data_IF_851087080968
#
_entry.id   IF_851087080968
#
_cell.length_a   1.000
_cell.length_b   1.000
_cell.length_c   1.000
_cell.angle_alpha   90.00
_cell.angle_beta   90.00
_cell.angle_gamma   90.00
#
_symmetry.space_group_name_H-M   'P 1'
#
loop_
_entity.id
_entity.type
_entity.pdbx_description
1 polymer ?
#
# COMPACT_ATOMS: atom_id res chain seq x y z
N UNK A 1 -23.38 -1.04 -28.25
CA UNK A 1 -23.52 -1.20 -26.58
C UNK A 1 -22.77 -1.96 -25.19
N UNK A 2 -21.67 -1.16 -25.01
CA UNK A 2 -20.57 -2.11 -24.36
C UNK A 2 -21.65 -2.54 -22.91
N UNK A 3 -21.60 -3.74 -22.31
CA UNK A 3 -21.95 -4.17 -21.19
C UNK A 3 -21.50 -3.61 -20.05
N UNK A 4 -22.65 -2.81 -19.13
CA UNK A 4 -21.89 -2.12 -17.74
C UNK A 4 -20.59 -2.55 -17.16
N UNK A 5 -19.57 -1.95 -16.67
CA UNK A 5 -18.39 -3.14 -16.07
C UNK A 5 -19.39 -3.27 -14.90
N UNK A 6 -18.85 -4.88 -14.39
CA UNK A 6 -19.42 -5.59 -13.57
C UNK A 6 -18.01 -6.04 -13.00
N UNK A 7 -17.45 -6.04 -11.60
CA UNK A 7 -16.35 -6.24 -11.35
C UNK A 7 -16.09 -7.87 -11.12
N UNK A 8 -17.29 -8.54 -11.29
CA UNK A 8 -17.21 -9.99 -11.07
C UNK A 8 -16.16 -10.91 -12.51
N UNK A 9 -16.80 -9.80 -13.66
CA UNK A 9 -16.24 -9.91 -14.76
C UNK A 9 -14.87 -9.78 -14.98
N UNK A 10 -14.13 -9.52 -14.34
CA UNK A 10 -12.88 -9.39 -14.22
C UNK A 10 -12.21 -10.23 -13.49
N UNK A 11 -12.90 -10.88 -12.66
CA UNK A 11 -11.75 -11.89 -11.85
C UNK A 11 -11.30 -13.35 -12.40
N UNK A 12 -10.34 -13.19 -12.13
CA UNK A 12 -9.22 -13.99 -13.01
C UNK A 12 -8.57 -13.96 -14.03
N UNK A 13 -8.82 -12.18 -14.67
CA UNK A 13 -8.08 -11.45 -15.67
C UNK A 13 -7.59 -10.60 -15.29
N UNK A 14 -7.88 -9.99 -14.35
CA UNK A 14 -7.20 -8.35 -13.76
C UNK A 14 -7.27 -7.72 -12.33
N UNK A 15 -8.56 -9.12 -11.86
CA UNK A 15 -9.17 -8.73 -9.92
C UNK A 15 -8.70 -10.74 -9.45
N UNK A 16 -8.74 -10.61 -7.84
CA UNK A 16 -9.14 -11.53 -7.83
C UNK A 16 -9.98 -11.69 -6.19
N UNK A 17 -11.02 -12.31 -6.26
CA UNK A 17 -11.96 -12.58 -5.04
C UNK A 17 -11.04 -12.67 -4.14
N UNK A 18 -11.41 -12.00 -2.77
CA UNK A 18 -10.78 -12.31 -1.89
C UNK A 18 -12.02 -11.85 -0.43
N UNK A 19 -11.48 -12.68 0.66
CA UNK A 19 -12.31 -12.35 1.70
C UNK A 19 -11.98 -11.08 2.29
N UNK A 20 -13.20 -10.26 2.24
CA UNK A 20 -13.53 -9.25 3.11
C UNK A 20 -12.18 -9.00 4.36
N UNK A 21 -11.44 -8.26 4.75
CA UNK A 21 -10.33 -8.11 5.76
C UNK A 21 -10.87 -6.66 6.11
N UNK A 22 -11.56 -6.62 7.29
CA UNK A 22 -11.93 -5.15 7.86
C UNK A 22 -10.31 -4.89 8.76
N UNK A 23 -9.83 -4.94 9.39
CA UNK A 23 -8.51 -4.57 9.73
C UNK A 23 -7.55 -3.77 8.65
N UNK A 24 -7.38 -4.97 7.89
CA UNK A 24 -6.27 -4.08 6.36
C UNK A 24 -7.00 -3.11 6.05
N UNK A 25 -8.68 -2.92 5.74
CA UNK A 25 -9.23 -2.23 4.96
C UNK A 25 -8.84 -0.58 6.04
N UNK A 26 -9.25 -1.16 7.59
CA UNK A 26 -9.16 0.18 8.18
C UNK A 26 -7.22 0.63 8.07
N UNK A 27 -6.27 -0.39 7.97
CA UNK A 27 -4.55 0.13 7.89
C UNK A 27 -5.08 0.69 6.74
N UNK A 28 -5.56 1.06 5.57
CA UNK A 28 -5.85 1.26 4.14
C UNK A 28 -5.86 2.99 4.53
N UNK A 29 -7.26 3.12 5.00
CA UNK A 29 -7.36 3.98 5.19
C UNK A 29 -6.67 4.90 6.09
N UNK A 30 -6.65 4.59 7.07
CA UNK A 30 -5.49 5.01 7.85
C UNK A 30 -4.21 5.47 7.46
N UNK A 31 -3.58 4.45 6.92
CA UNK A 31 -2.15 4.80 5.77
C UNK A 31 -2.71 6.09 4.77
N UNK A 32 -3.69 6.15 4.38
CA UNK A 32 -4.66 7.44 3.53
C UNK A 32 -4.21 8.22 3.90
N UNK A 33 -4.71 8.56 5.35
CA UNK A 33 -4.80 9.73 5.67
C UNK A 33 -3.35 10.35 6.35
N UNK A 34 -2.22 9.14 7.01
CA UNK A 34 -1.26 9.70 6.84
C UNK A 34 -0.51 10.34 6.00
N UNK A 35 -0.82 9.61 4.48
CA UNK A 35 -0.04 10.16 3.58
C UNK A 35 -0.51 11.56 3.11
N UNK A 36 -2.14 11.59 3.05
CA UNK A 36 -2.42 12.87 2.78
C UNK A 36 -2.41 14.22 3.77
N UNK A 37 -1.79 13.62 4.96
CA UNK A 37 -1.09 14.56 6.11
C UNK A 37 0.11 15.50 5.29
N UNK A 38 1.01 14.42 5.67
CA UNK A 38 2.15 14.72 4.64
C UNK A 38 2.07 15.58 3.78
N UNK A 39 1.11 15.05 2.75
CA UNK A 39 1.26 15.85 1.24
C UNK A 39 0.86 17.30 2.09
N UNK A 40 0.16 17.81 2.90
CA UNK A 40 -0.56 18.93 3.30
C UNK A 40 0.98 19.82 3.58
N UNK A 41 1.78 19.29 4.36
CA UNK A 41 3.34 19.90 4.71
C UNK A 41 3.77 21.06 3.63
N UNK A 42 4.24 22.70 3.94
CA UNK A 42 4.37 22.70 3.20
C UNK A 42 5.92 23.15 2.93
N UNK A 43 6.84 22.24 3.64
CA UNK A 43 8.35 22.00 3.96
C UNK A 43 8.61 20.98 2.66
N UNK A 44 7.59 20.80 2.20
CA UNK A 44 8.35 18.89 0.95
C UNK A 44 7.89 19.96 -0.13
N UNK A 45 8.56 19.31 -1.42
CA UNK A 45 8.50 19.65 -2.85
C UNK A 45 7.07 19.31 -2.92
N UNK A 46 6.66 20.15 -4.19
CA UNK A 46 5.72 20.21 -4.65
C UNK A 46 5.79 18.66 -5.26
N UNK A 47 6.76 18.09 -5.75
CA UNK A 47 6.46 16.33 -6.40
C UNK A 47 6.52 15.76 -5.07
N UNK A 48 7.22 15.58 -3.87
CA UNK A 48 7.09 14.84 -2.46
C UNK A 48 5.99 14.87 -2.33
N UNK A 49 4.75 15.86 -2.25
CA UNK A 49 3.28 16.75 -1.94
C UNK A 49 2.16 15.71 -3.05
N UNK A 50 2.58 15.79 -4.32
CA UNK A 50 1.81 15.62 -5.29
C UNK A 50 1.79 13.56 -5.16
N UNK A 51 3.37 13.09 -5.15
CA UNK A 51 2.84 11.87 -4.56
C UNK A 51 2.76 11.22 -3.59
N UNK A 52 2.90 11.63 -2.15
CA UNK A 52 1.79 11.45 -1.16
C UNK A 52 0.56 11.52 -1.17
N UNK A 53 -0.12 12.72 -2.13
CA UNK A 53 -1.33 13.07 -2.49
C UNK A 53 -2.05 11.83 -3.60
N UNK A 54 -1.16 11.46 -4.24
CA UNK A 54 -2.01 10.30 -5.05
C UNK A 54 -1.52 9.15 -4.28
N UNK A 55 -0.69 8.61 -3.68
CA UNK A 55 -0.12 7.49 -3.04
C UNK A 55 -1.82 7.33 -1.97
N UNK A 56 -2.23 8.68 -1.10
CA UNK A 56 -3.15 8.57 -0.70
C UNK A 56 -4.82 8.63 -1.35
N UNK A 57 -4.86 9.02 -2.54
CA UNK A 57 -5.51 8.45 -3.91
C UNK A 57 -5.88 6.94 -3.91
N UNK A 58 -4.69 6.21 -4.26
CA UNK A 58 -4.17 4.67 -4.43
C UNK A 58 -4.45 3.97 -3.14
N UNK A 59 -4.44 4.15 -1.93
CA UNK A 59 -4.51 3.80 -0.74
C UNK A 59 -5.94 3.90 -0.31
N UNK A 60 -6.79 5.13 -0.61
CA UNK A 60 -8.48 4.64 -0.63
C UNK A 60 -9.09 4.02 -1.71
N UNK A 61 -8.40 4.05 -2.67
CA UNK A 61 -8.91 3.54 -4.09
C UNK A 61 -8.98 1.68 -3.50
N UNK A 62 -7.74 1.65 -3.11
CA UNK A 62 -7.13 0.03 -2.91
C UNK A 62 -8.51 -0.31 -1.66
N UNK A 63 -8.60 0.36 -0.47
CA UNK A 63 -9.84 -0.28 0.46
C UNK A 63 -11.21 0.05 -0.02
N UNK A 64 -11.74 0.52 -1.06
CA UNK A 64 -13.18 0.65 -1.88
C UNK A 64 -12.79 -0.77 -2.29
N UNK A 65 -12.20 -1.10 -2.96
CA UNK A 65 -11.86 -1.95 -4.11
C UNK A 65 -12.49 -3.32 -2.64
N UNK A 66 -11.23 -3.47 -2.30
CA UNK A 66 -11.13 -4.88 -0.98
C UNK A 66 -12.61 -4.79 -0.15
N UNK A 67 -13.42 -3.64 0.07
CA UNK A 67 -14.53 -3.74 1.00
C UNK A 67 -15.76 -4.38 -0.03
N UNK A 68 -15.33 -4.51 -1.35
CA UNK A 68 -15.83 -5.43 -2.22
C UNK A 68 -15.67 -6.87 -2.68
N UNK A 69 -14.78 -7.12 -1.68
CA UNK A 69 -14.25 -8.77 -1.57
C UNK A 69 -13.07 -9.04 -3.17
N UNK A 70 -12.57 -7.46 -3.60
CA UNK A 70 -11.90 -7.75 -4.78
C UNK A 70 -10.56 -7.41 -4.53
N UNK A 71 -9.56 -7.35 -5.15
CA UNK A 71 -8.17 -6.94 -5.18
C UNK A 71 -7.60 -7.24 -6.66
N UNK A 72 -6.57 -5.62 -7.28
CA UNK A 72 -5.86 -6.19 -8.21
C UNK A 72 -4.69 -7.22 -8.31
N UNK A 73 -4.97 -7.25 -9.28
CA UNK A 73 -3.44 -8.43 -9.87
C UNK A 73 -2.79 -7.19 -10.09
N UNK A 74 -1.44 -7.21 -9.33
CA UNK A 74 -0.61 -6.54 -9.68
C UNK A 74 0.45 -6.97 -10.80
N UNK A 75 0.44 -8.10 -10.75
CA UNK A 75 1.68 -8.54 -12.24
C UNK A 75 1.02 -8.12 -13.35
N UNK A 76 -0.67 -7.52 -13.45
CA UNK A 76 -0.61 -7.06 -14.76
C UNK A 76 -0.12 -5.86 -15.18
N UNK A 77 -0.21 -5.16 -15.99
CA UNK A 77 0.05 -3.83 -16.01
C UNK A 77 -0.87 -2.78 -16.37
N UNK A 78 -1.33 -2.18 -15.87
CA UNK A 78 -2.49 -1.11 -15.98
C UNK A 78 -3.48 -0.74 -14.11
N UNK A 79 -2.93 -1.68 -13.42
CA UNK A 79 -3.81 -1.89 -12.32
C UNK A 79 -4.13 -0.87 -11.20
N UNK A 80 -3.24 0.24 -11.34
CA UNK A 80 -3.94 1.68 -10.99
C UNK A 80 -5.00 2.15 -11.58
N UNK A 81 -4.82 2.04 -13.21
CA UNK A 81 -5.70 2.36 -13.70
C UNK A 81 -7.27 1.93 -13.65
N UNK A 82 -7.46 0.54 -13.14
CA UNK A 82 -8.13 -0.66 -12.95
C UNK A 82 -8.98 -0.24 -11.42
N UNK A 83 -7.88 0.07 -10.85
CA UNK A 83 -8.75 0.58 -9.19
C UNK A 83 -9.25 1.52 -9.31
N UNK A 84 -8.95 2.91 -9.91
CA UNK A 84 -9.60 4.03 -10.39
C UNK A 84 -10.74 3.62 -11.35
N UNK A 85 -10.86 2.87 -11.98
CA UNK A 85 -12.45 2.63 -13.03
C UNK A 85 -13.22 1.91 -12.31
N UNK A 86 -13.02 0.74 -11.18
CA UNK A 86 -13.69 0.41 -10.19
C UNK A 86 -14.45 1.46 -9.28
N UNK A 87 -13.90 2.81 -8.98
CA UNK A 87 -14.37 3.76 -7.49
C UNK A 87 -16.04 3.80 -7.98
N UNK A 88 -16.28 4.10 -9.21
CA UNK A 88 -18.02 4.32 -9.75
C UNK A 88 -18.72 3.25 -8.95
N UNK A 89 -17.70 1.61 -8.93
CA UNK A 89 -18.83 0.58 -8.46
C UNK A 89 -18.87 0.44 -6.95
N UNK A 90 -17.57 0.30 -6.68
CA UNK A 90 -17.46 0.70 -5.33
C UNK A 90 -17.71 1.56 -4.26
N UNK A 91 -17.78 3.00 -4.56
CA UNK A 91 -18.11 3.99 -3.67
C UNK A 91 -18.74 5.01 -4.55
N UNK A 92 -18.92 4.86 -6.03
CA UNK A 92 -20.19 5.81 -6.32
C UNK A 92 -19.78 7.11 -6.75
N UNK A 93 -18.46 7.32 -6.96
CA UNK A 93 -17.81 8.25 -7.63
C UNK A 93 -18.93 8.63 -8.69
N UNK A 94 -18.60 9.98 -9.51
CA UNK A 94 -19.02 10.18 -10.21
C UNK A 94 -18.26 10.02 -11.88
N UNK A 95 -18.69 10.74 -13.12
CA UNK A 95 -17.84 10.20 -13.54
C UNK A 95 -16.87 11.50 -14.20
N UNK A 96 -17.38 12.48 -13.80
CA UNK A 96 -16.27 13.90 -13.47
C UNK A 96 -14.74 13.64 -12.65
N UNK A 97 -15.35 13.37 -11.44
CA UNK A 97 -14.39 13.05 -10.26
C UNK A 97 -13.38 11.56 -11.08
N UNK A 98 -13.83 10.60 -11.66
CA UNK A 98 -13.44 9.67 -12.06
C UNK A 98 -12.19 10.23 -13.51
N UNK A 99 -12.82 10.90 -14.02
CA UNK A 99 -11.96 11.50 -14.94
C UNK A 99 -10.68 12.56 -14.51
N UNK A 100 -11.08 13.34 -13.50
CA UNK A 100 -10.14 14.38 -12.69
C UNK A 100 -8.77 12.88 -11.67
N UNK A 101 -9.33 11.74 -11.73
CA UNK A 101 -8.10 10.88 -10.77
C UNK A 101 -7.38 10.45 -11.99
N UNK A 102 -8.27 9.84 -13.11
CA UNK A 102 -7.24 9.48 -14.64
C UNK A 102 -6.41 10.21 -14.70
N UNK A 103 -6.84 11.71 -14.86
CA UNK A 103 -5.80 12.82 -14.96
C UNK A 103 -4.33 12.74 -14.48
N UNK A 104 -4.70 12.90 -13.04
CA UNK A 104 -3.38 13.09 -11.56
C UNK A 104 -2.94 11.86 -12.19
N UNK A 105 -2.98 10.19 -12.38
CA UNK A 105 -1.99 9.33 -12.63
C UNK A 105 -1.46 9.57 -14.21
N UNK A 106 -2.49 10.03 -15.09
CA UNK A 106 -1.50 10.31 -16.33
C UNK A 106 -0.64 11.19 -15.79
N UNK A 107 -0.62 12.28 -15.41
CA UNK A 107 0.29 13.39 -14.93
C UNK A 107 1.49 12.85 -14.26
N UNK A 108 0.97 11.96 -13.06
CA UNK A 108 2.26 11.25 -12.31
C UNK A 108 3.01 10.45 -13.28
N UNK A 109 2.22 9.50 -14.18
CA UNK A 109 3.56 8.97 -14.96
C UNK A 109 4.44 9.93 -16.01
N UNK A 110 3.56 10.96 -16.71
CA UNK A 110 4.52 11.82 -17.21
C UNK A 110 5.53 12.23 -16.72
N UNK A 111 5.49 12.69 -15.37
CA UNK A 111 6.90 13.35 -14.56
C UNK A 111 7.33 12.19 -14.34
N UNK A 112 7.14 10.55 -13.89
CA UNK A 112 7.87 9.99 -13.47
C UNK A 112 9.33 9.88 -14.84
N UNK A 113 8.56 9.93 -16.14
CA UNK A 113 9.65 10.01 -17.02
C UNK A 113 9.95 10.93 -17.49
N UNK A 114 9.36 12.21 -17.67
CA UNK A 114 10.04 13.35 -18.28
C UNK A 114 11.16 14.02 -17.38
N UNK A 115 11.18 13.61 -15.74
CA UNK A 115 11.27 14.75 -15.07
C UNK A 115 11.10 15.92 -14.67
N UNK A 116 9.70 16.68 -15.39
CA UNK A 116 9.28 17.48 -15.70
C UNK A 116 8.74 18.11 -14.07
N UNK A 117 8.65 19.62 -13.67
CA UNK A 117 8.43 19.92 -12.34
C UNK A 117 7.41 19.72 -11.90
N UNK A 118 6.56 19.51 -10.87
CA UNK A 118 5.21 19.77 -10.74
C UNK A 118 5.18 20.78 -10.36
N UNK A 119 3.74 21.30 -10.87
CA UNK A 119 3.82 22.98 -10.39
C UNK A 119 2.66 22.78 -8.97
N UNK A 120 2.64 23.79 -8.36
CA UNK A 120 1.51 23.86 -7.26
C UNK A 120 -0.23 23.61 -7.34
N UNK A 121 -0.16 24.16 -8.21
CA UNK A 121 -1.64 24.13 -8.96
C UNK A 121 -2.46 22.73 -9.07
N UNK A 122 -1.17 21.79 -9.61
CA UNK A 122 -1.27 20.92 -9.99
C UNK A 122 -1.35 19.82 -8.76
N UNK A 123 -0.40 19.97 -7.25
CA UNK A 123 -0.25 19.70 -6.13
C UNK A 123 -1.57 19.41 -5.62
N UNK A 124 -1.75 21.11 -5.42
CA UNK A 124 -3.13 21.31 -4.74
C UNK A 124 -4.53 20.76 -5.54
N UNK A 125 -4.27 20.40 -6.37
CA UNK A 125 -5.47 19.35 -7.16
C UNK A 125 -5.68 18.13 -6.87
N UNK A 126 -4.11 17.70 -6.42
CA UNK A 126 -4.22 16.38 -5.85
C UNK A 126 -4.62 16.21 -4.85
N UNK A 127 -4.23 16.83 -3.64
CA UNK A 127 -4.26 17.37 -2.49
C UNK A 127 -6.11 17.25 -2.31
N UNK A 128 -6.64 18.15 -3.01
CA UNK A 128 -7.96 18.27 -2.75
C UNK A 128 -9.17 17.07 -2.89
N UNK A 129 -8.33 16.47 -4.36
CA UNK A 129 -9.03 15.13 -5.05
C UNK A 129 -8.68 14.20 -4.05
N UNK A 130 -7.54 14.14 -2.97
CA UNK A 130 -7.19 13.00 -2.37
C UNK A 130 -8.36 13.11 -1.07
N UNK A 131 -8.31 13.96 -0.39
CA UNK A 131 -9.57 14.57 0.40
C UNK A 131 -10.91 14.16 0.27
N UNK A 132 -10.97 14.86 -0.49
CA UNK A 132 -12.22 13.96 -1.30
C UNK A 132 -12.71 12.48 -1.37
N UNK A 133 -12.33 11.93 -2.36
CA UNK A 133 -12.18 10.52 -2.06
C UNK A 133 -11.92 9.90 -0.77
N UNK A 134 -10.92 10.14 0.04
CA UNK A 134 -11.12 9.90 1.29
C UNK A 134 -11.91 9.52 2.77
N UNK A 135 -12.61 11.00 2.28
CA UNK A 135 -13.58 11.71 3.03
C UNK A 135 -14.97 10.54 2.69
N UNK A 136 -15.08 10.13 1.76
CA UNK A 136 -16.54 9.51 0.88
C UNK A 136 -15.76 7.55 0.86
N UNK A 137 -14.85 7.35 1.09
CA UNK A 137 -14.52 6.29 1.70
C UNK A 137 -14.71 6.06 3.18
N UNK A 138 -14.22 6.82 3.65
CA UNK A 138 -14.36 6.48 5.37
C UNK A 138 -16.07 6.72 5.76
N UNK A 139 -17.03 7.83 5.09
CA UNK A 139 -17.80 7.87 5.66
C UNK A 139 -18.80 6.25 4.93
N UNK A 140 -18.44 5.88 3.73
CA UNK A 140 -18.75 4.60 3.44
C UNK A 140 -18.42 3.17 4.24
N UNK A 141 -17.22 3.07 4.91
CA UNK A 141 -16.75 1.83 4.76
C UNK A 141 -16.96 1.78 6.46
N UNK A 142 -15.61 3.25 7.35
CA UNK A 142 -15.97 2.95 8.49
C UNK A 142 -16.71 2.51 9.64
N UNK A 143 -18.57 3.06 8.91
CA UNK A 143 -19.72 2.57 9.94
C UNK A 143 -19.54 0.67 9.77
N UNK A 144 -19.41 0.33 8.92
CA UNK A 144 -19.64 -1.46 8.69
C UNK A 144 -18.48 -1.79 9.29
N UNK A 145 -16.93 -1.16 9.20
CA UNK A 145 -15.77 -2.03 10.05
C UNK A 145 -16.51 -1.94 11.41
N UNK A 146 -16.57 -0.83 11.83
CA UNK A 146 -17.31 -1.20 13.43
C UNK A 146 -18.48 -1.98 14.08
N UNK A 147 -18.99 -2.17 13.02
CA UNK A 147 -20.37 -3.25 13.21
C UNK A 147 -19.80 -4.81 13.27
N UNK A 148 -18.41 -5.45 13.04
CA UNK A 148 -17.96 -6.44 12.65
C UNK A 148 -16.49 -6.78 13.24
N UNK A 149 -16.11 -5.91 14.22
CA UNK A 149 -14.63 -5.64 14.93
C UNK A 149 -14.75 -7.21 15.38
N UNK A 150 -15.15 -8.10 14.78
CA UNK A 150 -14.07 -9.38 15.58
C UNK A 150 -12.62 -9.32 15.19
N UNK A 151 -11.51 -9.48 16.91
CA UNK A 151 -10.56 -9.66 17.17
C UNK A 151 -10.06 -10.66 16.30
N UNK A 152 -9.39 -10.42 14.94
CA UNK A 152 -8.57 -11.47 14.24
C UNK A 152 -7.47 -9.93 14.04
N UNK A 153 -6.15 -11.19 15.07
CA UNK A 153 -4.77 -10.60 14.51
C UNK A 153 -4.30 -10.82 13.17
N UNK A 154 -4.13 -9.48 12.41
CA UNK A 154 -4.00 -9.74 11.04
C UNK A 154 -2.17 -10.34 11.16
N UNK A 155 -2.68 -11.51 10.58
CA UNK A 155 -0.38 -12.02 10.47
C UNK A 155 -0.41 -11.63 8.89
N UNK A 156 0.70 -10.32 8.26
CA UNK A 156 0.74 -10.32 6.80
C UNK A 156 1.15 -11.72 6.22
N UNK A 157 0.42 -12.26 5.20
CA UNK A 157 1.14 -13.50 3.80
C UNK A 157 2.35 -13.76 3.83
N UNK A 158 3.23 -12.55 3.56
CA UNK A 158 4.56 -12.18 3.35
C UNK A 158 5.33 -12.24 4.61
N UNK A 159 4.95 -12.12 5.70
CA UNK A 159 5.67 -12.16 6.90
C UNK A 159 6.33 -13.97 7.04
N UNK A 160 7.34 -14.36 7.05
CA UNK A 160 8.00 -15.83 7.11
C UNK A 160 7.46 -15.52 9.06
N UNK A 161 6.43 -16.88 9.28
CA UNK A 161 6.27 -17.55 10.83
C UNK A 161 7.69 -17.35 11.45
N UNK A 162 7.16 -16.63 12.59
CA UNK A 162 8.19 -16.30 13.54
C UNK A 162 9.47 -17.79 13.56
N UNK A 163 10.34 -17.74 13.51
CA UNK A 163 11.34 -18.46 13.98
C UNK A 163 11.29 -19.66 15.54
N UNK A 164 10.70 -20.68 15.56
CA UNK A 164 10.58 -21.37 16.73
C UNK A 164 12.14 -21.96 17.02
N UNK A 165 12.14 -22.23 18.84
CA UNK A 165 13.31 -22.31 18.76
C UNK A 165 13.64 -24.38 18.20
N UNK A 166 12.35 -24.80 17.97
CA UNK A 166 12.30 -26.33 17.20
C UNK A 166 13.26 -26.03 15.87
N UNK A 167 12.51 -25.01 15.40
CA UNK A 167 13.66 -24.40 13.88
C UNK A 167 14.70 -23.97 13.61
N UNK A 168 15.08 -23.34 14.75
CA UNK A 168 16.82 -23.28 15.10
C UNK A 168 17.60 -24.13 15.29
N UNK A 169 16.75 -25.45 16.17
CA UNK A 169 17.50 -26.35 15.86
C UNK A 169 17.63 -27.46 15.14
N UNK A 170 16.57 -27.44 14.21
CA UNK A 170 16.37 -27.67 12.52
C UNK A 170 17.72 -26.76 11.43
N UNK A 171 17.84 -25.91 11.98
CA UNK A 171 18.78 -25.13 10.86
C UNK A 171 19.76 -25.84 10.82
N UNK A 172 20.65 -25.58 9.64
CA UNK A 172 21.91 -26.12 9.00
C UNK A 172 22.66 -24.97 9.30
N UNK A 173 23.72 -24.50 9.94
CA UNK A 173 24.26 -23.16 10.51
C UNK A 173 25.53 -23.68 8.87
N UNK A 174 25.57 -22.10 8.64
CA UNK A 174 27.27 -21.85 7.45
C UNK A 174 27.68 -20.92 7.71
N UNK A 175 29.05 -20.58 7.57
CA UNK A 175 30.02 -19.83 7.88
C UNK A 175 30.55 -20.02 6.80
N UNK A 176 30.68 -18.67 5.65
CA UNK A 176 31.40 -18.51 4.58
C UNK A 176 31.22 -20.18 3.56
N UNK A 177 30.22 -20.05 3.71
CA UNK A 177 30.02 -21.58 2.41
C UNK A 177 30.09 -23.10 3.40
N UNK A 178 30.71 -22.81 4.63
CA UNK A 178 31.13 -24.57 5.35
C UNK A 178 30.15 -25.01 6.05
N UNK A 179 29.45 -25.69 6.48
CA UNK A 179 28.39 -26.43 7.75
C UNK A 179 29.41 -26.29 8.54
N UNK A 180 28.63 -25.87 10.28
CA UNK A 180 29.72 -25.77 11.26
C UNK A 180 28.51 -26.33 12.40
N UNK A 181 28.91 -26.37 13.24
CA UNK A 181 27.92 -26.70 14.38
C UNK A 181 27.37 -25.66 15.15
N UNK A 182 26.30 -25.85 15.59
CA UNK A 182 25.15 -24.30 16.26
C UNK A 182 26.56 -23.96 17.16
N UNK A 183 27.35 -24.45 17.77
CA UNK A 183 27.78 -23.68 18.97
C UNK A 183 28.99 -22.53 17.76
N UNK A 184 29.48 -23.00 17.16
CA UNK A 184 30.20 -21.80 16.52
C UNK A 184 29.26 -20.84 15.54
N UNK A 185 28.42 -21.21 14.97
CA UNK A 185 27.67 -20.11 14.28
C UNK A 185 27.20 -19.55 15.12
N UNK A 186 26.61 -19.55 16.42
CA UNK A 186 26.03 -18.92 17.65
C UNK A 186 26.93 -18.25 17.86
N UNK A 187 28.56 -18.59 18.04
CA UNK A 187 29.51 -17.79 18.79
C UNK A 187 30.03 -16.62 17.46
N UNK A 188 30.18 -17.23 16.06
CA UNK A 188 30.37 -16.18 15.04
C UNK A 188 29.43 -15.06 15.00
N UNK A 189 27.60 -15.07 14.62
CA UNK A 189 26.93 -14.10 14.27
C UNK A 189 27.23 -13.37 15.67
N UNK A 190 27.47 -13.75 17.15
CA UNK A 190 27.47 -13.03 18.65
C UNK A 190 28.51 -12.01 18.14
N UNK A 191 29.49 -12.31 17.46
CA UNK A 191 30.50 -11.54 17.34
C UNK A 191 30.41 -10.67 16.27
N UNK A 192 29.76 -10.55 15.33
CA UNK A 192 28.84 -10.03 14.05
C UNK A 192 28.68 -8.75 14.53
N UNK A 193 27.87 -9.37 15.55
CA UNK A 193 26.78 -8.32 16.05
C UNK A 193 27.22 -7.47 17.04
N UNK A 194 28.37 -8.00 17.84
CA UNK A 194 29.33 -6.57 18.47
C UNK A 194 29.94 -5.92 17.81
N UNK A 195 30.66 -6.17 16.50
CA UNK A 195 31.79 -5.62 15.52
C UNK A 195 30.55 -4.66 15.00
N UNK A 196 29.05 -5.12 14.32
CA UNK A 196 28.77 -3.69 13.82
C UNK A 196 27.74 -2.88 14.94
N UNK A 197 28.01 -3.19 16.26
CA UNK A 197 27.60 -2.51 17.37
C UNK A 197 28.85 -1.24 17.17
N UNK A 198 29.54 -1.68 17.28
CA UNK A 198 31.40 -0.80 17.42
C UNK A 198 31.54 0.15 16.26
N UNK A 199 31.15 -0.21 15.45
CA UNK A 199 31.35 0.75 14.33
C UNK A 199 29.81 1.68 13.75
N UNK A 200 28.63 1.76 14.65
CA UNK A 200 28.28 2.96 14.87
C UNK A 200 28.32 3.56 15.89
N UNK A 201 29.19 3.47 17.21
CA UNK A 201 29.60 4.62 17.91
C UNK A 201 30.81 5.25 17.50
N UNK A 202 31.47 5.07 16.39
CA UNK A 202 32.65 5.99 15.78
C UNK A 202 32.29 6.36 14.76
N UNK A 203 31.31 7.15 14.69
CA UNK A 203 30.34 7.91 13.83
C UNK A 203 29.95 9.01 14.76
N UNK A 204 30.28 9.29 15.46
CA UNK A 204 29.57 10.82 16.16
C UNK A 204 30.95 11.83 16.36
#
# INVERSE_FOLDING_TARGET
MRPPINLQNLVGISLDSIKVDHFMIRRLIEAAQSSLKDAKLKSLSNEGRFDLAYKAIMQSAKAALQAKGYRVLTSKPGHHQLMLQALPLTVGIDKASLILLDHLRKQRNAIDYSGDLVSDALTTEAITQAETLLNLVQTLLIPVIHLEDTNSEWIDPDDAPELTEEDLKRSIWMINGRIVSEAEGRAAFAERLRNSSKNKAGKT
#
